data_IF_489511128091
#
_entry.id   IF_489511128091
#
_cell.length_a   1.000
_cell.length_b   1.000
_cell.length_c   1.000
_cell.angle_alpha   90.00
_cell.angle_beta   90.00
_cell.angle_gamma   90.00
#
_symmetry.space_group_name_H-M   'P 1'
#
loop_
_entity.id
_entity.type
_entity.pdbx_description
1 polymer ?
#
# COMPACT_ATOMS: atom_id res chain seq x y z
N UNK A 1 -4.51 -33.06 -12.89
CA UNK A 1 -4.53 -31.57 -12.72
C UNK A 1 -2.91 -31.65 -13.01
N UNK A 2 -2.44 -30.06 -14.14
CA UNK A 2 -1.31 -30.08 -14.68
C UNK A 2 -0.30 -29.66 -13.43
N UNK A 3 0.30 -29.95 -12.94
CA UNK A 3 1.23 -30.01 -11.54
C UNK A 3 1.64 -28.48 -12.50
N UNK A 4 1.90 -27.13 -11.51
CA UNK A 4 2.16 -26.22 -11.69
C UNK A 4 4.03 -26.36 -12.43
N UNK A 5 4.04 -26.01 -12.93
CA UNK A 5 5.76 -26.07 -13.60
C UNK A 5 6.15 -24.65 -13.19
N UNK A 6 6.40 -24.00 -12.48
CA UNK A 6 6.88 -22.78 -12.20
C UNK A 6 8.50 -22.39 -13.02
N UNK A 7 9.21 -22.90 -13.40
CA UNK A 7 10.21 -22.95 -14.11
C UNK A 7 9.90 -22.74 -15.89
N UNK A 8 8.94 -23.32 -15.93
CA UNK A 8 8.29 -23.26 -17.68
C UNK A 8 7.55 -22.03 -17.31
N UNK A 9 6.88 -22.03 -16.36
CA UNK A 9 6.15 -20.34 -16.34
C UNK A 9 7.38 -19.25 -16.74
N UNK A 10 8.39 -19.30 -15.78
CA UNK A 10 9.05 -18.68 -15.44
C UNK A 10 9.58 -18.00 -17.26
N UNK A 11 10.28 -19.36 -17.84
CA UNK A 11 10.79 -19.06 -19.45
C UNK A 11 9.72 -18.42 -20.13
N UNK A 12 8.70 -18.44 -20.14
CA UNK A 12 7.56 -18.06 -20.76
C UNK A 12 7.60 -16.20 -20.81
N UNK A 13 7.79 -15.41 -19.52
CA UNK A 13 7.55 -14.60 -18.79
C UNK A 13 9.04 -13.88 -19.49
N UNK A 14 10.24 -14.69 -19.39
CA UNK A 14 11.69 -14.42 -19.69
C UNK A 14 11.43 -13.93 -21.37
N UNK A 15 11.06 -14.82 -22.00
CA UNK A 15 10.56 -14.69 -23.60
C UNK A 15 9.87 -13.45 -23.86
N UNK A 16 8.83 -13.42 -22.89
CA UNK A 16 7.76 -11.91 -23.07
C UNK A 16 8.60 -10.58 -23.08
N UNK A 17 9.66 -10.91 -21.57
CA UNK A 17 10.36 -10.04 -21.04
C UNK A 17 11.43 -9.10 -22.07
N UNK A 18 11.68 -10.39 -22.83
CA UNK A 18 13.12 -10.07 -23.80
C UNK A 18 12.11 -9.33 -25.07
N UNK A 19 11.30 -9.23 -25.22
CA UNK A 19 10.39 -8.45 -26.16
C UNK A 19 9.99 -6.68 -25.19
N UNK A 20 10.52 -6.61 -24.14
CA UNK A 20 10.03 -5.13 -23.38
C UNK A 20 8.56 -5.29 -23.48
N UNK A 21 8.13 -6.45 -23.72
CA UNK A 21 6.78 -6.65 -22.68
C UNK A 21 6.92 -6.49 -21.20
N UNK A 22 6.64 -5.14 -20.79
CA UNK A 22 6.39 -4.23 -19.41
C UNK A 22 5.93 -5.41 -18.49
N UNK A 23 4.56 -6.18 -18.40
CA UNK A 23 3.95 -6.82 -17.57
C UNK A 23 4.74 -8.10 -16.73
N UNK A 24 5.29 -8.79 -18.70
CA UNK A 24 5.75 -9.76 -18.00
C UNK A 24 7.40 -9.49 -17.53
N UNK A 25 7.96 -8.45 -17.56
CA UNK A 25 9.54 -7.87 -16.88
C UNK A 25 9.75 -7.41 -15.55
N UNK A 26 7.81 -6.88 -15.07
CA UNK A 26 7.33 -6.71 -14.15
C UNK A 26 7.63 -8.46 -13.10
N UNK A 27 6.33 -9.26 -14.00
CA UNK A 27 6.15 -10.30 -13.12
C UNK A 27 8.03 -11.35 -13.15
N UNK A 28 8.84 -11.34 -13.92
CA UNK A 28 9.99 -12.01 -13.48
C UNK A 28 10.92 -11.41 -12.29
N UNK A 29 10.73 -9.88 -12.27
CA UNK A 29 11.03 -9.37 -11.40
C UNK A 29 10.34 -9.42 -10.23
N UNK A 30 8.83 -9.83 -10.08
CA UNK A 30 8.20 -10.61 -8.83
C UNK A 30 8.65 -11.62 -8.72
N UNK A 31 9.03 -12.84 -9.80
CA UNK A 31 9.37 -13.89 -9.29
C UNK A 31 10.92 -13.63 -8.32
N UNK A 32 12.02 -13.09 -8.91
CA UNK A 32 13.33 -12.72 -8.39
C UNK A 32 13.29 -12.39 -6.65
N UNK A 33 12.11 -11.57 -6.61
CA UNK A 33 11.69 -10.64 -5.48
C UNK A 33 11.61 -11.80 -4.38
N UNK A 34 10.34 -12.94 -4.23
CA UNK A 34 10.01 -14.07 -3.68
C UNK A 34 10.78 -14.85 -3.43
N UNK A 35 12.38 -15.19 -4.28
CA UNK A 35 13.12 -15.83 -4.40
C UNK A 35 14.38 -15.65 -2.95
N UNK A 36 14.09 -14.00 -3.03
CA UNK A 36 15.20 -13.54 -1.80
C UNK A 36 16.30 -12.93 -2.65
N UNK A 37 15.98 -13.15 -4.17
CA UNK A 37 17.23 -12.46 -5.20
C UNK A 37 16.84 -10.50 -5.57
N UNK A 38 17.72 -10.29 -4.60
CA UNK A 38 16.95 -8.43 -4.83
C UNK A 38 18.18 -8.13 -5.88
N UNK A 39 19.26 -8.58 -6.07
CA UNK A 39 20.22 -8.27 -7.28
C UNK A 39 19.15 -8.27 -8.44
N UNK A 40 18.77 -9.19 -8.94
CA UNK A 40 17.66 -9.71 -10.59
C UNK A 40 16.82 -8.68 -10.28
N UNK A 41 15.99 -8.58 -9.18
CA UNK A 41 14.69 -8.62 -9.21
C UNK A 41 15.01 -6.39 -9.13
N UNK A 42 16.09 -5.86 -8.91
CA UNK A 42 15.96 -4.62 -9.37
C UNK A 42 16.42 -4.71 -10.98
N UNK A 43 17.21 -5.40 -11.27
CA UNK A 43 17.45 -5.04 -12.99
C UNK A 43 16.41 -5.61 -13.94
N UNK A 44 15.52 -6.66 -12.95
CA UNK A 44 14.07 -6.41 -14.36
C UNK A 44 13.53 -4.99 -13.58
N UNK A 45 13.34 -4.78 -12.55
CA UNK A 45 12.30 -3.91 -12.44
C UNK A 45 12.92 -2.82 -12.85
N UNK A 46 14.09 -2.36 -12.77
CA UNK A 46 14.54 -0.88 -13.67
C UNK A 46 14.49 -1.25 -14.91
N UNK A 47 14.15 -2.08 -15.93
CA UNK A 47 13.98 -2.12 -16.96
C UNK A 47 12.60 -1.58 -17.45
N UNK A 48 11.65 -1.77 -16.68
CA UNK A 48 10.28 -1.51 -16.88
C UNK A 48 9.94 -0.19 -16.28
N UNK A 49 10.73 0.41 -15.07
CA UNK A 49 10.70 1.51 -14.57
C UNK A 49 11.37 2.78 -15.87
N UNK A 50 12.30 2.38 -16.23
CA UNK A 50 13.21 3.12 -16.91
C UNK A 50 12.20 3.53 -18.28
N UNK A 51 11.61 2.66 -18.65
CA UNK A 51 10.47 3.03 -19.59
C UNK A 51 8.84 3.83 -19.02
N UNK A 52 9.22 4.00 -17.72
CA UNK A 52 7.95 5.38 -17.46
C UNK A 52 7.29 4.59 -16.62
N UNK A 53 7.17 3.10 -16.03
CA UNK A 53 6.26 2.59 -15.58
C UNK A 53 6.26 2.56 -14.54
N UNK A 54 5.02 3.36 -13.42
CA UNK A 54 4.83 3.31 -12.75
C UNK A 54 4.78 2.46 -11.02
N UNK A 55 3.78 1.49 -12.04
CA UNK A 55 4.20 0.38 -10.81
C UNK A 55 5.49 -0.43 -10.50
N UNK A 56 6.38 -0.67 -11.45
CA UNK A 56 7.90 -0.75 -11.65
C UNK A 56 8.47 -0.03 -10.66
N UNK A 57 8.50 1.44 -11.10
CA UNK A 57 9.03 2.28 -10.28
C UNK A 57 9.07 2.18 -8.83
N UNK A 58 7.38 2.13 -8.21
CA UNK A 58 7.11 1.42 -6.76
C UNK A 58 7.77 0.35 -5.95
N UNK A 59 7.88 -0.54 -7.12
CA UNK A 59 8.10 -1.93 -6.98
C UNK A 59 10.06 -1.91 -6.84
N UNK A 60 10.65 -1.18 -7.52
CA UNK A 60 11.83 -0.96 -7.51
C UNK A 60 12.93 0.08 -6.45
N UNK A 61 11.68 1.07 -5.91
CA UNK A 61 10.99 1.72 -5.02
C UNK A 61 11.50 1.18 -3.11
N UNK A 62 10.40 -0.09 -3.41
CA UNK A 62 10.29 -1.23 -2.31
C UNK A 62 11.83 -1.74 -2.16
N UNK A 63 12.40 -2.06 -3.11
CA UNK A 63 13.75 -2.83 -3.28
C UNK A 63 14.85 -2.30 -2.51
N UNK A 64 15.25 -0.64 -2.91
CA UNK A 64 15.93 0.27 -2.15
C UNK A 64 15.65 -0.11 -0.74
N UNK A 65 14.10 0.00 -0.53
CA UNK A 65 13.52 0.56 0.80
C UNK A 65 14.11 -0.71 1.69
N UNK A 66 14.12 -1.55 1.25
CA UNK A 66 14.67 -2.82 1.83
C UNK A 66 15.93 -3.31 1.99
N UNK A 67 16.48 -2.79 1.07
CA UNK A 67 18.12 -2.45 1.19
C UNK A 67 18.73 -1.12 1.79
N UNK A 68 17.80 -0.61 2.64
CA UNK A 68 18.52 0.53 3.30
C UNK A 68 18.86 1.81 2.18
N UNK A 69 18.50 2.12 1.19
CA UNK A 69 19.28 3.00 0.47
C UNK A 69 17.94 3.94 0.08
N UNK A 70 17.98 5.03 1.08
CA UNK A 70 16.71 5.93 0.91
C UNK A 70 16.58 6.99 0.33
N UNK A 71 17.78 7.25 -0.32
CA UNK A 71 17.89 8.44 -1.41
C UNK A 71 17.46 7.77 -2.71
N UNK A 72 17.64 6.54 -3.17
CA UNK A 72 17.44 5.61 -4.84
C UNK A 72 15.86 5.62 -4.12
N UNK A 73 15.31 5.23 -3.38
CA UNK A 73 14.00 4.81 -2.59
C UNK A 73 12.57 5.86 -3.33
N UNK A 74 13.19 7.06 -2.56
CA UNK A 74 12.42 8.15 -2.40
C UNK A 74 12.69 9.12 -3.59
N UNK A 75 13.58 8.70 -4.72
CA UNK A 75 13.57 8.99 -5.94
C UNK A 75 12.28 8.18 -6.95
N UNK A 76 12.54 6.62 -6.95
CA UNK A 76 11.61 6.16 -7.63
C UNK A 76 10.09 6.36 -6.69
N UNK A 77 9.64 6.44 -5.82
CA UNK A 77 8.47 6.29 -4.98
C UNK A 77 8.03 8.10 -5.86
N UNK A 78 8.72 9.03 -5.50
CA UNK A 78 8.43 10.44 -6.38
C UNK A 78 7.75 10.44 -7.55
N UNK A 79 8.85 9.79 -8.40
CA UNK A 79 8.49 9.25 -9.94
C UNK A 79 6.92 8.87 -10.29
N UNK A 80 6.95 7.60 -9.49
CA UNK A 80 5.33 6.90 -9.65
C UNK A 80 4.43 7.97 -8.87
N UNK A 81 4.36 8.39 -8.04
CA UNK A 81 3.46 8.88 -7.14
C UNK A 81 3.68 10.41 -8.24
N UNK A 82 4.09 11.38 -9.01
CA UNK A 82 3.75 12.06 -9.74
C UNK A 82 3.20 12.19 -11.09
N UNK A 83 3.38 10.46 -11.64
CA UNK A 83 2.20 9.85 -12.10
C UNK A 83 0.87 9.73 -11.52
N UNK A 84 0.64 9.95 -10.91
CA UNK A 84 -0.49 9.81 -9.76
C UNK A 84 -0.91 7.96 -9.81
N UNK A 85 -0.06 7.06 -9.67
CA UNK A 85 -0.06 6.01 -9.67
C UNK A 85 0.08 5.46 -7.53
N UNK A 86 -1.22 5.29 -7.45
CA UNK A 86 -1.46 5.10 -5.99
C UNK A 86 -0.66 4.10 -5.42
N UNK A 87 -0.17 3.30 -5.40
CA UNK A 87 1.01 2.37 -4.80
C UNK A 87 2.39 3.33 -4.60
N UNK A 88 2.83 4.58 -5.69
CA UNK A 88 4.04 5.26 -5.33
C UNK A 88 3.47 6.45 -4.47
N UNK A 89 2.19 6.71 -4.71
CA UNK A 89 1.37 7.71 -3.51
C UNK A 89 1.59 7.18 -2.14
N UNK A 90 0.95 6.17 -1.96
CA UNK A 90 1.01 5.70 -0.54
C UNK A 90 2.52 5.10 -0.40
N UNK A 91 3.57 5.02 -0.75
CA UNK A 91 5.07 4.61 -0.33
C UNK A 91 5.38 6.15 -0.27
N UNK A 92 5.44 6.97 -0.78
CA UNK A 92 5.82 8.31 -0.55
C UNK A 92 5.09 8.81 0.32
N UNK A 93 3.84 8.87 0.62
CA UNK A 93 3.04 9.31 2.36
C UNK A 93 3.66 8.76 3.17
N UNK A 94 4.76 7.20 3.26
CA UNK A 94 4.85 6.54 4.59
C UNK A 94 6.13 7.30 4.32
N UNK A 95 6.92 7.36 3.40
CA UNK A 95 8.26 7.92 3.45
C UNK A 95 8.59 9.41 4.47
N UNK A 96 7.76 9.98 4.13
CA UNK A 96 6.95 11.57 5.31
C UNK A 96 6.88 11.38 6.49
N UNK A 97 5.83 10.33 6.61
CA UNK A 97 5.29 9.68 7.90
C UNK A 97 6.94 9.25 8.98
N UNK A 98 7.77 8.43 8.32
CA UNK A 98 8.93 7.87 9.03
C UNK A 98 10.07 8.45 8.96
N UNK A 99 9.97 9.78 8.30
CA UNK A 99 11.45 10.34 7.78
C UNK A 99 12.19 9.69 7.14
N UNK A 100 11.78 8.51 6.24
CA UNK A 100 12.60 7.82 5.57
C UNK A 100 13.20 8.71 3.88
N UNK A 101 14.50 8.76 3.87
CA UNK A 101 15.14 9.75 2.93
C UNK A 101 14.30 10.96 2.94
N UNK A 102 13.26 11.30 3.50
CA UNK A 102 13.17 13.16 3.73
C UNK A 102 12.87 13.80 5.19
N UNK A 103 12.67 14.89 5.72
CA UNK A 103 12.63 15.15 6.72
C UNK A 103 11.14 14.77 7.34
N UNK A 104 10.88 14.05 8.12
CA UNK A 104 9.13 13.35 8.70
C UNK A 104 8.42 14.60 8.43
N UNK A 105 7.35 14.86 7.83
CA UNK A 105 6.37 15.64 7.69
C UNK A 105 5.07 14.55 7.87
N UNK A 106 4.17 15.01 9.08
CA UNK A 106 2.75 14.52 9.09
C UNK A 106 2.15 14.88 8.04
N UNK A 107 2.10 16.18 7.98
CA UNK A 107 1.08 16.98 7.00
C UNK A 107 0.81 16.68 5.60
N UNK A 108 2.36 16.29 4.94
CA UNK A 108 2.88 16.08 4.00
C UNK A 108 2.29 14.46 3.18
N UNK A 109 2.80 13.81 4.67
CA UNK A 109 2.41 12.56 5.00
C UNK A 109 1.05 12.24 4.45
N UNK A 110 0.14 13.15 5.03
CA UNK A 110 -1.51 12.76 4.94
C UNK A 110 -1.61 13.26 3.37
N UNK A 111 -1.70 14.38 2.70
CA UNK A 111 -1.82 14.50 1.91
C UNK A 111 -1.11 13.75 0.66
N UNK A 112 -0.28 12.90 1.00
CA UNK A 112 -0.03 11.72 -0.22
C UNK A 112 -0.99 10.57 0.02
N UNK A 113 -1.38 10.45 0.88
CA UNK A 113 -2.13 9.28 1.58
C UNK A 113 -3.39 9.76 1.01
N UNK A 114 -4.12 11.17 1.24
CA UNK A 114 -4.92 11.71 0.38
C UNK A 114 -5.59 11.31 -0.76
N UNK A 115 -4.26 11.54 -1.45
CA UNK A 115 -4.01 10.97 -3.01
C UNK A 115 -4.19 9.59 -3.96
N UNK A 116 -3.84 8.56 -2.92
CA UNK A 116 -3.88 7.35 -2.88
C UNK A 116 -5.21 6.74 -2.30
N UNK A 117 -5.56 7.58 -1.36
CA UNK A 117 -6.74 7.17 -1.01
C UNK A 117 -8.38 7.76 -1.91
N UNK A 118 -7.55 8.79 -2.74
CA UNK A 118 -9.21 9.04 -3.66
C UNK A 118 -9.01 8.15 -4.89
N UNK A 119 -8.30 7.15 -4.85
CA UNK A 119 -8.47 5.95 -5.95
C UNK A 119 -8.62 4.70 -5.26
N UNK A 120 -9.58 4.54 -4.07
CA UNK A 120 -9.64 3.82 -3.21
C UNK A 120 -8.67 2.61 -3.14
N UNK A 121 -7.13 3.58 -2.73
CA UNK A 121 -6.03 2.51 -2.21
C UNK A 121 -6.61 1.60 -0.83
N UNK A 122 -6.42 0.53 -0.70
CA UNK A 122 -7.17 -0.15 0.65
C UNK A 122 -5.95 0.49 1.79
N UNK A 123 -4.68 0.42 1.83
CA UNK A 123 -3.65 0.54 2.63
C UNK A 123 -3.53 2.24 3.18
N UNK A 124 -4.41 3.18 2.18
CA UNK A 124 -4.17 4.29 2.44
C UNK A 124 -5.10 4.95 2.67
N UNK A 125 -6.17 4.55 2.80
CA UNK A 125 -7.52 4.55 3.17
C UNK A 125 -7.38 3.99 4.39
N UNK A 126 -6.37 3.26 5.13
CA UNK A 126 -6.35 2.68 6.15
C UNK A 126 -5.40 3.87 7.32
N UNK A 127 -4.56 4.30 6.26
CA UNK A 127 -3.12 5.20 6.65
C UNK A 127 -4.09 6.52 7.03
N UNK A 128 -4.87 6.96 6.57
CA UNK A 128 -6.07 8.07 7.01
C UNK A 128 -6.68 7.84 8.36
N UNK A 129 -7.64 6.57 8.25
CA UNK A 129 -8.02 6.35 9.37
C UNK A 129 -7.33 6.51 10.45
N UNK A 130 -5.65 6.11 10.77
CA UNK A 130 -4.93 6.09 11.85
C UNK A 130 -4.61 7.47 11.95
N UNK A 131 -4.02 8.44 10.92
CA UNK A 131 -4.04 9.64 10.75
C UNK A 131 -5.14 10.18 11.65
N UNK A 132 -6.49 10.20 11.25
CA UNK A 132 -7.15 10.98 11.93
C UNK A 132 -7.72 9.92 13.18
N UNK A 133 -7.51 9.06 13.93
CA UNK A 133 -8.10 8.07 15.26
C UNK A 133 -6.50 9.01 16.05
N UNK A 134 -5.23 9.55 15.66
CA UNK A 134 -4.03 9.74 16.35
C UNK A 134 -3.93 10.83 16.79
N UNK A 135 -4.46 11.78 15.59
CA UNK A 135 -3.96 13.15 15.13
C UNK A 135 -2.93 13.58 14.46
N UNK A 136 -2.56 12.76 13.77
CA UNK A 136 -1.16 12.66 12.66
C UNK A 136 -1.60 13.72 11.78
N UNK A 137 -0.50 14.85 11.70
CA UNK A 137 -1.22 15.46 10.45
C UNK A 137 -2.28 16.46 10.31
N UNK A 138 -3.13 16.00 11.17
CA UNK A 138 -4.52 16.78 11.13
C UNK A 138 -5.02 16.29 12.45
N UNK A 139 -6.16 17.44 12.42
CA UNK A 139 -7.10 17.28 13.63
C UNK A 139 -7.62 16.03 13.92
N UNK A 140 -7.45 15.71 15.53
CA UNK A 140 -7.59 13.68 15.77
C UNK A 140 -9.24 14.18 15.50
N UNK A 141 -10.23 12.74 15.12
CA UNK A 141 -11.45 13.01 14.69
C UNK A 141 -12.05 11.48 14.52
N UNK A 142 -12.51 10.79 15.79
CA UNK A 142 -12.27 9.67 15.64
C UNK A 142 -13.52 9.51 14.75
N UNK A 143 -14.80 10.19 14.85
CA UNK A 143 -16.03 9.61 13.17
C UNK A 143 -14.99 9.52 12.42
N UNK A 144 -14.71 10.37 11.71
CA UNK A 144 -13.71 10.25 10.43
C UNK A 144 -12.75 9.38 10.42
N UNK A 145 -11.72 8.77 11.83
CA UNK A 145 -11.30 7.83 11.16
C UNK A 145 -11.90 6.71 11.27
N UNK A 146 -13.03 6.01 11.14
CA UNK A 146 -14.42 4.92 11.28
C UNK A 146 -15.08 5.25 10.11
N UNK A 147 -14.85 6.77 9.46
CA UNK A 147 -15.11 6.29 7.75
C UNK A 147 -14.09 6.17 7.23
N UNK A 148 -12.64 6.54 7.48
CA UNK A 148 -12.20 6.30 6.45
C UNK A 148 -11.37 4.40 6.38
N UNK A 149 -11.64 3.90 7.94
CA UNK A 149 -11.07 2.55 7.97
C UNK A 149 -12.36 1.75 7.57
N UNK A 150 -13.82 2.26 7.62
CA UNK A 150 -14.85 1.93 6.70
C UNK A 150 -14.60 1.29 5.53
N UNK A 151 -14.34 2.71 4.92
CA UNK A 151 -14.02 2.48 3.18
C UNK A 151 -13.23 1.50 2.66
N UNK A 152 -11.83 1.54 4.18
CA UNK A 152 -10.60 0.59 3.77
C UNK A 152 -10.89 -1.26 3.37
N UNK A 153 -11.68 -1.34 4.69
CA UNK A 153 -12.44 -2.35 4.98
C UNK A 153 -13.13 -2.25 4.20
N UNK A 154 -13.97 -2.30 3.08
CA UNK A 154 -14.99 -2.23 2.18
C UNK A 154 -13.74 -2.45 1.03
N UNK A 155 -12.46 -1.94 0.75
CA UNK A 155 -11.87 -2.47 -0.16
C UNK A 155 -11.29 -4.03 -0.10
N UNK A 156 -10.93 -4.37 1.03
CA UNK A 156 -10.77 -5.85 1.54
C UNK A 156 -9.50 -6.06 2.48
N UNK A 157 -9.11 -4.88 2.80
CA UNK A 157 -7.68 -4.43 4.09
C UNK A 157 -8.30 -5.18 5.30
N UNK A 158 -7.54 -6.48 5.74
CA UNK A 158 -8.11 -7.03 6.64
C UNK A 158 -7.81 -6.34 8.26
N UNK A 159 -7.05 -5.45 8.06
CA UNK A 159 -6.64 -4.66 9.92
C UNK A 159 -7.58 -4.45 9.95
N UNK A 160 -8.35 -3.13 8.59
CA UNK A 160 -9.21 -2.02 8.66
C UNK A 160 -10.85 -2.96 9.14
N UNK A 161 -11.10 -4.40 8.61
CA UNK A 161 -11.95 -5.37 9.04
C UNK A 161 -12.18 -5.21 10.29
N UNK A 162 -11.63 -6.37 10.59
CA UNK A 162 -10.69 -6.09 11.84
C UNK A 162 -10.86 -5.15 12.94
N UNK A 163 -10.64 -3.40 12.82
CA UNK A 163 -11.28 -2.57 13.48
C UNK A 163 -12.25 -2.52 13.16
N UNK A 164 -13.56 -2.22 12.02
CA UNK A 164 -14.75 -2.71 12.20
C UNK A 164 -15.65 -3.36 12.78
N UNK A 165 -15.57 -4.44 12.88
CA UNK A 165 -15.96 -5.89 13.60
C UNK A 165 -15.34 -5.23 15.24
N UNK A 166 -14.52 -5.03 15.58
CA UNK A 166 -14.06 -4.57 17.04
C UNK A 166 -15.58 -3.13 17.36
N UNK A 167 -15.44 -1.88 16.55
CA UNK A 167 -16.12 -1.36 16.98
C UNK A 167 -17.50 -1.46 17.00
N UNK A 168 -18.08 -2.59 15.92
CA UNK A 168 -19.21 -2.78 16.14
C UNK A 168 -19.98 -3.68 17.08
N UNK A 169 -18.95 -4.62 17.88
CA UNK A 169 -19.23 -5.19 18.82
C UNK A 169 -18.77 -4.82 19.82
N UNK A 170 -18.37 -3.59 19.78
CA UNK A 170 -18.69 -2.96 21.65
C UNK A 170 -17.43 -3.64 22.28
N UNK A 171 -16.41 -4.04 22.02
CA UNK A 171 -15.03 -4.67 22.13
C UNK A 171 -13.73 -3.74 21.88
N UNK A 172 -13.73 -2.55 21.02
CA UNK A 172 -13.18 -1.63 21.22
C UNK A 172 -12.93 -0.89 22.57
N UNK A 173 -11.74 -0.93 23.18
CA UNK A 173 -11.59 -0.29 23.95
C UNK A 173 -11.93 1.40 24.00
N UNK A 174 -12.04 2.24 25.05
CA UNK A 174 -11.63 3.84 25.17
C UNK A 174 -12.47 4.85 24.37
N UNK A 175 -13.39 4.71 23.64
CA UNK A 175 -14.22 5.58 23.56
C UNK A 175 -15.79 5.57 22.63
N UNK A 176 -16.40 6.38 22.97
CA UNK A 176 -17.65 6.38 21.82
C UNK A 176 -18.65 5.46 21.63
N UNK A 177 -18.71 4.48 22.89
CA UNK A 177 -19.69 3.64 22.60
C UNK A 177 -21.32 4.62 23.03
N UNK A 178 -21.93 4.98 22.23
CA UNK A 178 -22.70 5.71 22.50
C UNK A 178 -23.60 5.64 20.96
N UNK A 179 -24.02 5.25 20.25
CA UNK A 179 -24.90 5.38 19.08
C UNK A 179 -25.16 4.00 18.33
N UNK A 180 -24.70 2.88 19.05
CA UNK A 180 -25.78 1.79 18.36
C UNK A 180 -25.68 0.97 19.48
N UNK A 181 -26.79 0.32 19.06
CA UNK A 181 -27.73 -1.17 20.34
C UNK A 181 -26.52 -2.32 20.33
N UNK A 182 -26.40 -2.80 21.00
CA UNK A 182 -25.40 -3.86 20.94
C UNK A 182 -25.92 -5.09 20.09
N UNK A 183 -27.11 -5.39 19.69
CA UNK A 183 -27.49 -6.43 18.55
C UNK A 183 -27.52 -5.40 17.12
N UNK A 184 -27.76 -4.37 17.17
CA UNK A 184 -27.18 -3.83 15.80
C UNK A 184 -25.71 -3.91 15.38
N UNK A 185 -25.14 -3.63 16.35
CA UNK A 185 -23.78 -3.55 16.06
C UNK A 185 -23.00 -5.15 15.99
N UNK A 186 -23.95 -6.18 16.83
CA UNK A 186 -23.36 -7.67 16.09
C UNK A 186 -23.53 -8.01 14.89
N UNK A 187 -24.69 -7.38 13.75
CA UNK A 187 -25.26 -7.31 12.41
C UNK A 187 -24.30 -7.49 12.12
N UNK A 188 -23.90 -6.04 12.28
CA UNK A 188 -22.51 -5.57 11.22
C UNK A 188 -21.42 -5.68 11.17
N UNK A 189 -20.94 -5.81 12.76
CA UNK A 189 -19.58 -6.85 12.93
C UNK A 189 -20.09 -8.42 11.92
N UNK A 190 -20.63 -8.87 11.96
CA UNK A 190 -20.72 -10.24 10.89
C UNK A 190 -20.70 -9.90 9.69
N UNK A 191 -20.43 -8.35 8.98
CA UNK A 191 -20.32 -8.29 8.10
C UNK A 191 -18.85 -8.23 7.69
N UNK A 192 -17.72 -8.31 7.85
CA UNK A 192 -16.56 -7.86 8.18
C UNK A 192 -15.75 -9.09 8.70
#
# INVERSE_FOLDING_TARGET
GVEEDEDEALKWYEAAAEQEYIPAIITVGDYYQEQDDSDEAKEWYERAADQGDAEAQTKLGSVYEDDCDEDEAIEWYQLAAEQGYAGGQMALGKCYYEGFGVEEDEEEAVNWYRKAAEQDHAEALYALGECYEKGWGVEQGYEKAMEWYKKSAEQGHGTAQVKMGAYYSGLGSDCCIGKYSVEQGYKEALKW
#
